data_IF_774975331785
#
_entry.id   IF_774975331785
#
_cell.length_a   1.000
_cell.length_b   1.000
_cell.length_c   1.000
_cell.angle_alpha   90.00
_cell.angle_beta   90.00
_cell.angle_gamma   90.00
#
_symmetry.space_group_name_H-M   'P 1'
#
loop_
_entity.id
_entity.type
_entity.pdbx_description
1 polymer ?
#
# COMPACT_ATOMS: atom_id res chain seq x y z
N UNK A 1 10.38 1.77 -14.26
CA UNK A 1 11.28 3.21 -13.87
C UNK A 1 10.71 2.92 -11.98
N UNK A 2 11.52 3.31 -11.11
CA UNK A 2 10.97 3.08 -9.96
C UNK A 2 10.04 4.27 -9.43
N UNK A 3 9.34 3.49 -8.76
CA UNK A 3 8.03 4.17 -8.27
C UNK A 3 8.28 5.32 -7.19
N UNK A 4 9.53 4.94 -6.26
CA UNK A 4 9.46 5.17 -5.26
C UNK A 4 10.82 6.79 -5.87
N UNK A 5 11.66 6.37 -6.68
CA UNK A 5 11.99 7.59 -7.36
C UNK A 5 10.66 8.71 -8.02
N UNK A 6 9.94 8.26 -8.68
CA UNK A 6 8.88 8.87 -9.34
C UNK A 6 8.01 9.81 -8.89
N UNK A 7 7.86 9.12 -7.62
CA UNK A 7 7.18 9.77 -6.56
C UNK A 7 7.70 10.79 -5.08
N UNK A 8 9.00 10.91 -4.83
CA UNK A 8 9.94 11.22 -4.12
C UNK A 8 9.85 10.23 -2.93
N UNK A 9 9.50 9.41 -2.79
CA UNK A 9 9.46 8.42 -1.58
C UNK A 9 10.39 7.74 -1.40
N UNK A 10 10.70 7.40 0.61
CA UNK A 10 11.71 6.73 0.97
C UNK A 10 11.23 6.42 1.89
N UNK A 11 11.31 5.09 1.70
CA UNK A 11 11.23 3.71 3.06
C UNK A 11 12.20 3.60 3.62
N UNK A 12 12.11 3.61 4.94
CA UNK A 12 13.30 4.05 6.27
C UNK A 12 12.84 3.18 7.21
N UNK A 13 14.03 2.61 8.25
CA UNK A 13 13.63 1.63 9.66
C UNK A 13 14.09 2.75 9.83
N UNK A 14 13.17 2.85 11.18
CA UNK A 14 13.31 4.05 12.59
C UNK A 14 13.07 3.01 13.61
N UNK A 15 14.27 3.60 14.76
CA UNK A 15 14.40 3.00 16.09
C UNK A 15 13.45 3.83 17.12
N UNK A 16 12.56 3.70 17.65
CA UNK A 16 11.64 4.29 18.81
C UNK A 16 11.72 2.89 20.17
N UNK A 17 12.47 3.98 21.29
CA UNK A 17 12.56 3.04 22.59
C UNK A 17 12.95 1.99 22.38
N UNK A 18 14.03 1.65 21.40
CA UNK A 18 14.37 -0.02 20.91
C UNK A 18 13.65 -0.72 20.13
N UNK A 19 12.57 -0.20 19.70
CA UNK A 19 11.97 -0.90 18.90
C UNK A 19 12.02 -0.90 17.68
N UNK A 20 12.24 -1.51 16.45
CA UNK A 20 12.11 -1.07 15.09
C UNK A 20 11.25 -1.06 14.18
N UNK A 21 10.74 0.28 13.47
CA UNK A 21 9.73 0.02 13.00
C UNK A 21 10.18 0.30 11.50
N UNK A 22 9.49 0.00 10.25
CA UNK A 22 9.12 0.33 8.79
C UNK A 22 8.91 1.40 8.69
N UNK A 23 8.57 2.43 7.75
CA UNK A 23 7.41 3.05 7.67
C UNK A 23 8.51 4.22 5.81
N UNK A 24 7.40 5.08 5.38
CA UNK A 24 7.89 5.57 4.91
C UNK A 24 7.99 7.57 5.44
N UNK A 25 9.24 7.86 4.67
CA UNK A 25 9.29 9.17 4.52
C UNK A 25 8.59 10.40 3.77
N UNK A 26 7.57 11.12 3.75
CA UNK A 26 7.06 11.88 2.90
C UNK A 26 5.38 12.18 3.18
N UNK A 27 5.21 12.96 2.48
CA UNK A 27 3.03 13.46 2.59
C UNK A 27 2.72 12.76 1.19
N UNK A 28 2.93 11.39 0.58
CA UNK A 28 2.22 11.17 -0.15
C UNK A 28 1.29 9.86 0.35
N UNK A 29 0.39 9.86 0.00
CA UNK A 29 -0.99 10.04 1.15
C UNK A 29 -1.50 8.23 0.51
N UNK A 30 -0.98 7.89 -0.75
CA UNK A 30 -1.14 5.92 -0.87
C UNK A 30 -0.02 5.36 -0.38
N UNK A 31 1.37 6.03 -0.15
CA UNK A 31 2.42 5.15 0.17
C UNK A 31 2.12 5.64 1.90
N UNK A 32 1.38 6.02 2.38
CA UNK A 32 1.01 6.52 3.69
C UNK A 32 -0.12 5.45 4.24
N UNK A 33 -1.16 5.53 3.88
CA UNK A 33 -2.09 4.17 3.37
C UNK A 33 -1.48 2.60 3.33
N UNK A 34 -0.64 2.74 2.43
CA UNK A 34 -0.24 1.86 2.20
C UNK A 34 1.10 0.96 3.20
N UNK A 35 1.59 2.05 3.70
CA UNK A 35 2.61 1.52 5.34
C UNK A 35 1.88 1.10 6.48
N UNK A 36 0.60 0.81 5.95
CA UNK A 36 0.08 0.10 7.47
C UNK A 36 -0.20 -0.90 7.42
N UNK A 37 0.14 -1.99 6.07
CA UNK A 37 0.09 -3.39 5.79
C UNK A 37 0.99 -3.74 6.39
N UNK A 38 0.96 -4.59 7.13
CA UNK A 38 2.20 -5.39 8.02
C UNK A 38 2.00 -6.89 7.59
N UNK A 39 1.11 -7.76 6.85
CA UNK A 39 0.74 -9.15 6.58
C UNK A 39 1.27 -9.25 5.06
N UNK A 40 2.18 -9.48 4.66
CA UNK A 40 2.58 -9.77 3.30
C UNK A 40 1.38 -10.81 2.69
N UNK A 41 0.60 -11.63 3.63
CA UNK A 41 0.10 -12.14 2.23
C UNK A 41 -1.67 -10.88 2.00
N UNK A 42 -1.69 -10.60 2.89
CA UNK A 42 -2.84 -9.52 2.98
C UNK A 42 -1.84 -8.69 1.81
N UNK A 43 -1.11 -8.26 1.51
CA UNK A 43 -0.37 -7.40 0.61
C UNK A 43 -0.35 -8.04 -0.79
N UNK A 44 -0.35 -9.41 -1.05
CA UNK A 44 0.29 -10.31 -2.12
C UNK A 44 -1.59 -10.48 -2.34
N UNK A 45 -2.60 -10.72 -1.49
CA UNK A 45 -4.03 -10.70 -1.55
C UNK A 45 -4.50 -9.39 -2.82
N UNK A 46 -4.31 -8.20 -2.14
CA UNK A 46 -4.64 -6.96 -3.08
C UNK A 46 -3.96 -6.96 -4.63
N UNK A 47 -2.26 -7.20 -4.49
CA UNK A 47 -1.73 -7.40 -5.70
C UNK A 47 -2.60 -8.07 -6.58
N UNK A 48 -2.62 -9.22 -6.65
CA UNK A 48 -3.61 -10.14 -7.23
C UNK A 48 -4.97 -9.78 -7.90
N UNK A 49 -5.21 -8.81 -6.65
CA UNK A 49 -7.11 -7.92 -7.24
C UNK A 49 -6.73 -7.08 -8.13
N UNK A 50 -5.58 -6.52 -8.00
CA UNK A 50 -5.66 -5.41 -9.03
C UNK A 50 -4.86 -5.64 -10.31
N UNK A 51 -4.29 -7.57 -10.41
CA UNK A 51 -4.02 -7.73 -11.48
C UNK A 51 -5.18 -8.30 -12.15
N UNK A 52 -6.04 -8.87 -11.39
CA UNK A 52 -7.26 -9.00 -12.20
C UNK A 52 -8.26 -7.52 -12.63
N UNK A 53 -8.11 -6.55 -11.96
CA UNK A 53 -8.38 -5.17 -12.59
C UNK A 53 -7.66 -4.87 -13.56
N UNK A 54 -6.66 -4.79 -13.76
CA UNK A 54 -5.81 -4.46 -15.28
C UNK A 54 -5.88 -5.27 -16.26
N UNK A 55 -6.77 -6.55 -15.77
CA UNK A 55 -7.04 -7.35 -17.16
C UNK A 55 -8.07 -7.13 -17.19
N UNK A 56 -9.15 -6.03 -16.81
CA UNK A 56 -10.45 -5.88 -17.14
C UNK A 56 -11.46 -7.01 -16.34
N UNK A 57 -10.90 -8.00 -15.71
CA UNK A 57 -11.60 -8.98 -14.95
C UNK A 57 -11.97 -8.71 -13.63
N UNK A 58 -12.68 -8.02 -13.65
CA UNK A 58 -13.21 -7.12 -12.26
C UNK A 58 -14.65 -8.18 -11.44
N UNK A 59 -15.30 -8.61 -12.76
CA UNK A 59 -16.00 -9.93 -11.54
C UNK A 59 -15.10 -10.73 -11.45
N UNK A 60 -13.85 -11.01 -11.22
CA UNK A 60 -12.96 -11.88 -10.54
C UNK A 60 -12.47 -11.90 -9.40
N UNK A 61 -12.89 -10.18 -8.97
CA UNK A 61 -12.09 -9.83 -7.82
C UNK A 61 -13.34 -10.30 -6.86
N UNK A 62 -12.47 -10.29 -5.44
CA UNK A 62 -13.41 -11.44 -4.65
C UNK A 62 -13.82 -10.50 -3.41
N UNK A 63 -12.97 -9.97 -3.48
CA UNK A 63 -13.10 -8.29 -2.29
C UNK A 63 -12.82 -6.95 -3.30
N UNK A 64 -13.11 -6.04 -3.75
CA UNK A 64 -12.68 -5.09 -4.22
C UNK A 64 -12.64 -3.89 -3.15
N UNK A 65 -12.92 -4.14 -1.80
CA UNK A 65 -12.74 -3.21 -0.42
C UNK A 65 -11.14 -3.80 -0.21
N UNK A 66 -10.27 -2.33 0.08
CA UNK A 66 -8.92 -2.41 0.91
C UNK A 66 -8.90 -1.71 1.71
N UNK A 67 -9.01 -2.17 3.08
CA UNK A 67 -8.80 -2.38 4.41
C UNK A 67 -7.48 -1.79 4.50
N UNK A 68 -7.40 -0.94 5.79
CA UNK A 68 -6.02 -1.39 7.06
C UNK A 68 -6.28 -1.51 8.24
N UNK A 69 -5.07 -1.75 8.90
CA UNK A 69 -4.72 -2.29 10.53
C UNK A 69 -5.44 -0.47 10.97
N UNK A 70 -5.30 -0.11 10.76
CA UNK A 70 -5.46 1.90 10.99
C UNK A 70 -6.75 2.50 10.70
N UNK A 71 -7.84 2.05 10.46
CA UNK A 71 -8.84 1.84 9.58
C UNK A 71 -9.12 2.77 8.13
N UNK A 72 -8.04 2.99 7.80
CA UNK A 72 -8.15 3.26 6.02
C UNK A 72 -9.08 2.52 5.35
N UNK A 73 -9.97 2.82 4.49
CA UNK A 73 -10.77 2.42 3.28
C UNK A 73 -10.58 2.87 1.86
N UNK A 74 -10.51 1.60 1.19
CA UNK A 74 -9.79 2.32 -0.14
C UNK A 74 -10.73 1.40 -1.02
N UNK A 75 -11.08 1.05 -2.19
CA UNK A 75 -11.26 0.39 -3.23
C UNK A 75 -11.36 0.08 -4.59
N UNK A 76 -10.71 -0.86 -5.03
CA UNK A 76 -10.43 -0.88 -6.64
C UNK A 76 -11.35 -0.69 -7.11
N UNK A 77 -11.49 0.28 -8.10
CA UNK A 77 -12.29 0.65 -9.33
C UNK A 77 -11.89 0.72 -10.65
N UNK A 78 -12.32 0.74 -11.72
CA UNK A 78 -11.94 0.84 -13.21
C UNK A 78 -11.03 2.15 -13.53
N UNK A 79 -11.35 3.15 -12.29
CA UNK A 79 -10.28 4.26 -12.48
C UNK A 79 -9.26 4.38 -11.90
N UNK A 80 -9.08 3.09 -11.11
CA UNK A 80 -7.92 3.28 -9.98
C UNK A 80 -8.44 2.85 -8.39
N UNK A 81 -7.20 3.48 -7.59
CA UNK A 81 -7.93 3.20 -6.07
C UNK A 81 -8.79 4.14 -5.60
N UNK A 82 -9.74 4.22 -5.16
CA UNK A 82 -9.96 5.33 -4.43
C UNK A 82 -10.59 5.38 -2.86
N UNK A 83 -10.19 6.33 -2.31
CA UNK A 83 -9.96 6.47 -0.77
C UNK A 83 -11.33 7.16 -0.05
N UNK A 84 -11.82 6.39 0.81
CA UNK A 84 -13.08 7.40 1.60
C UNK A 84 -12.61 7.44 2.69
N UNK A 85 -13.28 8.03 3.26
CA UNK A 85 -13.76 8.29 4.78
C UNK A 85 -15.25 7.35 5.63
N UNK A 86 -15.17 7.37 7.08
CA UNK A 86 -15.90 6.19 7.38
C UNK A 86 -17.67 6.99 7.02
N UNK A 87 -17.74 8.59 6.43
CA UNK A 87 -19.13 9.22 6.01
C UNK A 87 -19.37 8.78 4.77
N UNK A 88 -18.15 7.48 4.37
CA UNK A 88 -18.62 7.41 2.68
C UNK A 88 -18.47 8.52 1.16
N UNK A 89 -17.53 9.26 2.30
CA UNK A 89 -16.73 10.31 1.01
C UNK A 89 -15.33 10.09 0.34
N UNK A 90 -15.47 10.47 -1.02
CA UNK A 90 -14.25 10.03 -1.39
C UNK A 90 -13.13 11.44 -1.10
N UNK A 91 -12.05 10.95 -0.30
CA UNK A 91 -11.16 12.06 0.57
C UNK A 91 -10.04 12.47 0.01
N UNK A 92 -9.24 11.53 -0.91
CA UNK A 92 -7.96 11.86 -1.62
C UNK A 92 -8.45 11.67 -3.17
N UNK A 93 -8.31 12.96 -3.92
CA UNK A 93 -8.41 13.11 -5.27
C UNK A 93 -6.85 13.76 -5.88
N UNK A 94 -6.54 13.04 -6.63
CA UNK A 94 -6.77 12.25 -7.92
C UNK A 94 -6.69 10.88 -7.44
N UNK A 95 -7.42 10.07 -8.21
CA UNK A 95 -7.34 8.83 -8.29
C UNK A 95 -6.26 7.68 -8.31
N UNK A 96 -5.74 7.07 -7.03
CA UNK A 96 -4.19 6.81 -8.11
C UNK A 96 -4.25 5.28 -8.68
N UNK A 97 -3.53 5.27 -9.78
CA UNK A 97 -3.35 4.55 -10.71
C UNK A 97 -3.30 3.20 -10.63
N UNK A 98 -4.35 2.12 -11.17
CA UNK A 98 -4.12 0.61 -10.69
C UNK A 98 -2.37 0.45 -10.72
N UNK A 99 -1.81 0.68 -11.49
CA UNK A 99 -0.41 -0.03 -11.78
C UNK A 99 0.77 0.73 -11.14
N UNK A 100 0.43 1.99 -10.34
CA UNK A 100 1.27 2.91 -9.72
C UNK A 100 0.49 1.88 -8.22
N UNK A 101 -0.51 2.08 -7.94
CA UNK A 101 -0.56 1.82 -6.53
C UNK A 101 0.04 -0.09 -6.00
N UNK A 102 -0.14 -0.73 -7.42
CA UNK A 102 0.75 -2.20 -7.32
C UNK A 102 2.02 -1.75 -7.53
N UNK A 103 2.64 -0.82 -7.98
CA UNK A 103 3.89 -0.92 -7.87
C UNK A 103 4.16 -0.60 -6.41
N UNK A 104 4.05 0.26 -5.36
CA UNK A 104 4.14 0.81 -4.34
C UNK A 104 3.91 -0.61 -3.77
N UNK A 105 2.84 -0.96 -3.44
CA UNK A 105 2.69 -2.33 -2.75
C UNK A 105 3.86 -3.19 -2.72
N UNK A 106 4.27 -3.40 -3.79
CA UNK A 106 5.50 -4.63 -4.10
C UNK A 106 6.82 -3.71 -4.07
N UNK A 107 6.88 -2.75 -3.86
CA UNK A 107 7.90 -2.17 -2.73
C UNK A 107 8.22 -2.16 -1.96
N UNK A 108 6.94 -1.89 -1.44
CA UNK A 108 6.57 -2.05 0.25
C UNK A 108 6.76 -3.62 0.97
N UNK A 109 6.15 -4.54 0.17
CA UNK A 109 6.21 -5.70 0.65
C UNK A 109 7.86 -6.16 0.40
N UNK A 110 8.54 -6.08 -0.59
CA UNK A 110 10.03 -6.29 -1.08
C UNK A 110 10.75 -5.44 0.20
N UNK A 111 10.73 -4.51 0.88
CA UNK A 111 11.35 -3.30 1.70
C UNK A 111 11.17 -4.26 3.33
N UNK A 112 9.57 -4.51 3.38
CA UNK A 112 9.14 -5.49 4.85
C UNK A 112 9.97 -6.79 4.89
N UNK A 113 10.29 -7.78 3.67
CA UNK A 113 10.66 -8.55 4.08
C UNK A 113 12.47 -8.49 3.92
N UNK A 114 13.05 -7.62 3.85
CA UNK A 114 14.35 -6.86 3.90
C UNK A 114 14.42 -6.96 5.62
N UNK A 115 15.54 -7.49 6.43
CA UNK A 115 15.72 -7.24 7.43
C UNK A 115 16.21 -5.63 7.83
N UNK A 116 15.99 -4.94 9.02
CA UNK A 116 16.17 -3.59 9.51
C UNK A 116 17.51 -3.68 9.49
N UNK A 117 17.68 -1.90 9.72
CA UNK A 117 19.49 -1.75 9.70
C UNK A 117 20.03 -2.54 10.82
N UNK A 118 19.39 -2.84 12.15
CA UNK A 118 20.32 -3.59 13.09
C UNK A 118 19.81 -5.55 12.81
N UNK A 119 19.22 -6.03 12.00
CA UNK A 119 19.37 -7.39 11.79
C UNK A 119 17.78 -8.11 12.63
N UNK A 120 17.12 -6.91 12.92
CA UNK A 120 15.96 -7.64 14.21
C UNK A 120 14.59 -7.82 12.92
N UNK A 121 14.38 -9.15 12.77
CA UNK A 121 12.67 -8.94 12.11
C UNK A 121 12.07 -7.96 12.60
N UNK A 122 11.19 -7.40 11.73
CA UNK A 122 9.69 -6.94 12.41
C UNK A 122 9.19 -7.60 12.88
N UNK A 123 8.66 -8.08 14.11
CA UNK A 123 7.62 -9.63 14.35
C UNK A 123 5.99 -8.83 14.36
#
# INVERSE_FOLDING_TARGET
MDILKKRGIKLVNKEVAGCNYKCSNGVDADIGFIVEYRHIDTINEIIDDIDKALAGNFDQIGNDFIGTDAGGIAFITPNGIEFYDEDGKNILPPVCPLDEFKDLLIVWRDFLNRPPYNGQKVN
#
